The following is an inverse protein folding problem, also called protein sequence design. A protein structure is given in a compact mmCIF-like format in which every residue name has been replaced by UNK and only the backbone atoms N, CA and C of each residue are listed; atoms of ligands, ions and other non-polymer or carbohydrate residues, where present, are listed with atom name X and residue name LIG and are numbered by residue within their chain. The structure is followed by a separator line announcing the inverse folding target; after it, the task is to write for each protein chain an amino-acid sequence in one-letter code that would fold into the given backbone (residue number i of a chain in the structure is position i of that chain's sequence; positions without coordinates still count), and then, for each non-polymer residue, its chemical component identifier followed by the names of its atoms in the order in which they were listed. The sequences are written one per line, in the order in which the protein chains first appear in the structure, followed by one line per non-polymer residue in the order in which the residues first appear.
data_IF_723479994442
#
_entry.id   IF_723479994442
#
_cell.length_a   1.000
_cell.length_b   1.000
_cell.length_c   1.000
_cell.angle_alpha   90.00
_cell.angle_beta   90.00
_cell.angle_gamma   90.00
#
_symmetry.space_group_name_H-M   'P 1'
#
loop_
_entity.id
_entity.type
_entity.pdbx_description
1 polymer ?
#
# COMPACT_ATOMS: atom_id res chain seq x y z
N UNK A 1 -43.50 8.47 -17.79
CA UNK A 1 -42.16 9.12 -16.95
C UNK A 1 -41.14 7.92 -16.05
N UNK A 2 -42.14 6.39 -16.39
CA UNK A 2 -41.87 5.60 -15.14
C UNK A 2 -40.72 4.81 -15.47
N UNK A 3 -40.05 4.80 -17.05
CA UNK A 3 -39.05 3.41 -17.59
C UNK A 3 -37.77 4.23 -17.67
N UNK A 4 -37.28 5.25 -17.04
CA UNK A 4 -36.48 6.40 -16.84
C UNK A 4 -35.81 5.77 -15.57
N UNK A 5 -36.94 5.99 -14.43
CA UNK A 5 -36.43 5.80 -12.76
C UNK A 5 -35.30 4.34 -12.53
N UNK A 6 -36.44 3.05 -13.60
CA UNK A 6 -36.17 1.78 -13.44
C UNK A 6 -34.61 1.19 -14.00
N UNK A 7 -34.21 1.89 -15.00
CA UNK A 7 -33.26 2.24 -15.59
C UNK A 7 -31.20 2.51 -14.24
N UNK A 8 -31.96 3.55 -13.82
CA UNK A 8 -31.19 3.62 -12.84
C UNK A 8 -31.26 3.21 -11.40
N UNK A 9 -31.95 2.53 -11.17
CA UNK A 9 -31.74 1.37 -9.86
C UNK A 9 -31.38 0.09 -10.01
N UNK A 10 -31.53 -0.15 -11.38
CA UNK A 10 -30.96 -1.76 -11.95
C UNK A 10 -29.08 -1.83 -12.66
N UNK A 11 -28.21 -0.39 -12.11
CA UNK A 11 -26.74 -0.43 -12.17
C UNK A 11 -26.08 -0.40 -10.94
N UNK A 12 -26.61 -1.04 -10.02
CA UNK A 12 -25.81 -0.62 -8.44
C UNK A 12 -25.45 -2.52 -8.26
N UNK A 13 -25.61 -2.98 -9.41
CA UNK A 13 -25.44 -4.94 -8.60
C UNK A 13 -23.95 -5.30 -9.67
N UNK A 14 -23.66 -4.78 -10.51
CA UNK A 14 -22.48 -4.83 -11.36
C UNK A 14 -21.20 -4.12 -11.13
N UNK A 15 -20.99 -4.31 -9.70
CA UNK A 15 -19.69 -3.46 -9.64
C UNK A 15 -18.32 -4.66 -9.72
N UNK A 16 -17.83 -4.39 -11.36
CA UNK A 16 -16.63 -5.20 -11.87
C UNK A 16 -15.46 -5.59 -11.02
N UNK A 17 -15.60 -7.02 -10.61
CA UNK A 17 -14.99 -7.90 -9.70
C UNK A 17 -13.84 -8.18 -10.70
N UNK A 18 -13.12 -7.97 -10.56
CA UNK A 18 -11.55 -8.46 -10.91
C UNK A 18 -11.42 -9.91 -10.99
N UNK A 19 -10.88 -10.45 -12.13
CA UNK A 19 -10.96 -11.94 -12.06
C UNK A 19 -9.29 -12.34 -11.21
N UNK A 20 -9.30 -13.64 -10.77
CA UNK A 20 -8.17 -13.87 -9.36
C UNK A 20 -6.91 -13.53 -10.21
N UNK A 21 -6.99 -14.11 -11.29
CA UNK A 21 -5.82 -13.92 -12.59
C UNK A 21 -5.62 -12.27 -13.03
N UNK A 22 -6.42 -11.84 -12.92
CA UNK A 22 -5.98 -10.15 -13.00
C UNK A 22 -5.78 -9.58 -11.56
N UNK A 23 -5.83 -9.67 -10.87
CA UNK A 23 -5.84 -9.23 -9.00
C UNK A 23 -4.48 -9.85 -9.61
N UNK A 24 -3.92 -11.23 -8.98
CA UNK A 24 -2.60 -11.87 -9.45
C UNK A 24 -1.70 -11.44 -9.98
N UNK A 25 -2.02 -10.53 -11.37
CA UNK A 25 -0.81 -10.36 -12.40
C UNK A 25 -0.79 -8.65 -11.82
N UNK A 26 -1.53 -8.19 -11.69
CA UNK A 26 -1.00 -7.03 -11.05
C UNK A 26 -0.61 -6.64 -9.55
N UNK A 27 -0.67 -7.73 -8.65
CA UNK A 27 -0.06 -7.81 -7.66
C UNK A 27 1.51 -8.10 -7.46
N UNK A 28 1.51 -8.66 -8.40
CA UNK A 28 2.58 -8.87 -9.35
C UNK A 28 3.85 -8.31 -9.36
N UNK A 29 2.90 -7.53 -10.86
CA UNK A 29 3.40 -5.92 -11.21
C UNK A 29 4.02 -5.25 -9.74
N UNK A 30 2.73 -5.17 -8.76
CA UNK A 30 3.14 -3.86 -7.85
C UNK A 30 4.67 -4.52 -6.91
N UNK A 31 4.72 -5.81 -6.73
CA UNK A 31 5.55 -6.15 -5.76
C UNK A 31 6.95 -6.28 -6.88
N UNK A 32 7.07 -6.66 -7.95
CA UNK A 32 8.45 -6.53 -8.42
C UNK A 32 9.24 -5.09 -8.94
N UNK A 33 8.27 -3.98 -9.39
CA UNK A 33 8.66 -2.57 -8.91
C UNK A 33 9.01 -2.32 -8.04
N UNK A 34 8.20 -2.32 -6.76
CA UNK A 34 8.75 -2.51 -5.17
C UNK A 34 10.31 -2.92 -5.25
N UNK A 35 10.55 -3.80 -5.34
CA UNK A 35 11.75 -4.72 -5.20
C UNK A 35 12.46 -4.65 -6.00
N UNK A 36 12.47 -3.87 -7.16
CA UNK A 36 13.39 -3.51 -8.34
C UNK A 36 13.69 -2.10 -8.50
N UNK A 37 12.95 -1.07 -7.69
CA UNK A 37 12.96 0.39 -7.37
C UNK A 37 13.60 0.77 -6.03
N UNK A 38 13.49 -0.27 -5.20
CA UNK A 38 14.06 0.11 -4.08
C UNK A 38 14.93 -0.87 -3.14
N UNK A 39 15.85 -0.54 -2.41
CA UNK A 39 17.11 -1.17 -1.54
C UNK A 39 16.54 -2.07 -0.98
N UNK A 40 17.11 -3.35 -0.72
CA UNK A 40 16.79 -4.76 -0.28
C UNK A 40 16.55 -4.38 1.19
N UNK A 41 17.49 -3.94 2.22
CA UNK A 41 17.87 -3.24 3.59
C UNK A 41 16.62 -2.04 3.54
N UNK A 42 16.31 -1.40 2.86
CA UNK A 42 15.25 -0.62 2.77
C UNK A 42 13.84 -1.37 3.34
N UNK A 43 13.70 -2.80 2.23
CA UNK A 43 12.40 -3.32 2.49
C UNK A 43 12.58 -4.27 3.51
N UNK A 44 13.55 -4.78 4.06
CA UNK A 44 13.44 -5.44 5.31
C UNK A 44 13.63 -4.99 6.42
N UNK A 45 13.69 -3.38 6.34
CA UNK A 45 13.66 -2.32 7.58
C UNK A 45 12.05 -2.45 8.43
N UNK A 46 11.13 -2.79 6.92
CA UNK A 46 9.62 -2.54 7.10
C UNK A 46 9.31 -3.57 7.96
N UNK A 47 10.28 -4.79 8.50
CA UNK A 47 9.71 -6.20 9.40
C UNK A 47 8.03 -7.12 8.55
N UNK A 48 8.85 -7.01 7.09
CA UNK A 48 7.31 -7.73 6.41
C UNK A 48 7.14 -8.94 7.32
N UNK A 49 6.24 -9.78 7.60
CA UNK A 49 5.41 -10.72 8.30
C UNK A 49 4.89 -11.61 6.96
N UNK A 50 3.84 -10.77 6.15
CA UNK A 50 2.89 -11.56 5.40
C UNK A 50 2.97 -10.71 4.15
N UNK A 51 2.97 -11.48 3.07
CA UNK A 51 2.13 -10.70 1.51
C UNK A 51 0.88 -11.46 1.77
N UNK A 52 -0.19 -10.77 0.88
CA UNK A 52 -1.32 -10.95 0.57
C UNK A 52 -2.02 -10.01 -0.69
N UNK A 53 -2.71 -11.05 -1.24
CA UNK A 53 -3.54 -10.01 -2.78
C UNK A 53 -4.84 -9.99 -2.37
N UNK A 54 -4.98 -9.02 -2.38
CA UNK A 54 -6.96 -8.58 -2.60
C UNK A 54 -7.39 -7.47 -3.49
N UNK A 55 -8.81 -7.70 -4.39
CA UNK A 55 -9.08 -6.36 -4.47
C UNK A 55 -9.83 -5.47 -3.39
N UNK A 56 -10.09 -4.15 -3.68
CA UNK A 56 -10.61 -2.94 -2.89
C UNK A 56 -11.51 -2.25 -3.67
N UNK A 57 -12.76 -1.44 -2.96
CA UNK A 57 -13.09 -0.79 -3.71
C UNK A 57 -13.04 0.57 -3.01
N UNK A 58 -12.93 1.39 -3.94
CA UNK A 58 -12.60 2.92 -3.18
C UNK A 58 -13.44 3.94 -4.46
N UNK A 59 -14.09 4.86 -3.66
CA UNK A 59 -14.73 6.08 -4.32
C UNK A 59 -13.79 7.18 -4.52
N UNK A 60 -13.69 7.25 -5.75
CA UNK A 60 -12.93 8.36 -6.72
C UNK A 60 -13.79 9.21 -7.29
N UNK A 61 -13.95 10.45 -6.77
CA UNK A 61 -14.04 11.42 -7.69
C UNK A 61 -16.19 11.47 -7.93
N UNK A 62 -16.67 10.19 -7.19
CA UNK A 62 -18.12 9.93 -6.89
C UNK A 62 -18.50 8.28 -7.52
N UNK A 63 -17.32 7.93 -8.45
CA UNK A 63 -17.43 6.51 -8.69
C UNK A 63 -16.21 5.88 -8.04
N UNK A 64 -17.16 4.39 -8.31
CA UNK A 64 -16.50 3.72 -7.38
C UNK A 64 -15.75 2.45 -8.29
N UNK A 65 -14.52 2.51 -8.02
CA UNK A 65 -13.30 2.13 -8.98
C UNK A 65 -12.79 0.06 -7.91
N UNK A 66 -12.83 -0.58 -8.81
CA UNK A 66 -12.31 -1.88 -7.78
C UNK A 66 -10.62 -1.93 -8.59
N UNK A 67 -9.89 -1.75 -7.31
CA UNK A 67 -8.77 -1.86 -7.58
C UNK A 67 -7.88 -3.44 -7.28
N UNK A 68 -6.86 -3.96 -7.73
CA UNK A 68 -5.51 -4.53 -7.25
C UNK A 68 -4.99 -4.56 -6.16
N UNK A 69 -4.96 -4.85 -4.76
CA UNK A 69 -4.12 -4.68 -4.36
C UNK A 69 -3.47 -5.58 -3.61
N UNK A 70 -1.85 -4.91 -3.41
CA UNK A 70 -0.81 -5.98 -2.86
C UNK A 70 -0.89 -5.62 -1.08
N UNK A 71 -0.65 -6.40 -0.15
CA UNK A 71 -1.11 -6.00 1.23
C UNK A 71 0.20 -6.65 1.99
N UNK A 72 0.76 -5.76 2.35
CA UNK A 72 2.64 -5.84 3.47
C UNK A 72 1.73 -5.69 4.91
N UNK A 73 1.76 -6.87 5.73
CA UNK A 73 1.81 -7.23 7.13
C UNK A 73 3.04 -6.78 7.59
N UNK A 74 2.92 -5.14 8.13
CA UNK A 74 4.68 -4.36 8.36
C UNK A 74 4.26 -4.45 10.01
N UNK A 75 5.67 -4.45 10.67
CA UNK A 75 6.31 -4.23 11.54
C UNK A 75 7.43 -2.70 12.03
N UNK A 76 6.57 -1.62 11.59
CA UNK A 76 7.72 -0.61 11.48
C UNK A 76 8.05 0.18 12.66
N UNK A 77 8.60 0.95 12.81
CA UNK A 77 8.65 2.37 13.77
C UNK A 77 7.40 3.32 13.54
N UNK A 78 6.80 3.80 12.74
CA UNK A 78 6.01 4.54 12.38
C UNK A 78 4.49 3.69 12.06
N UNK A 79 4.28 2.58 11.55
CA UNK A 79 3.33 1.84 11.49
C UNK A 79 4.02 0.08 11.78
N UNK A 80 2.52 -0.21 12.22
CA UNK A 80 2.21 -1.75 12.42
C UNK A 80 0.90 -1.95 11.60
N UNK A 81 0.92 -3.24 11.38
CA UNK A 81 -0.28 -3.51 10.86
C UNK A 81 -0.16 -3.75 8.89
N UNK A 82 -1.55 -3.43 8.40
CA UNK A 82 -1.63 -4.36 7.01
C UNK A 82 -1.32 -2.81 6.15
N UNK A 83 -0.85 -2.76 5.48
CA UNK A 83 -0.07 -1.95 4.43
C UNK A 83 -1.03 -2.07 3.15
N UNK A 84 -2.09 -1.39 2.27
CA UNK A 84 -2.26 -1.89 1.09
C UNK A 84 -1.78 -0.90 -0.03
N UNK A 85 -1.16 -1.33 -0.78
CA UNK A 85 -0.50 -1.25 -2.04
C UNK A 85 -1.58 -1.11 -3.24
N UNK A 86 -2.13 -0.17 -3.81
CA UNK A 86 -3.05 -0.94 -4.94
C UNK A 86 -2.57 -0.13 -6.01
N UNK A 87 -2.73 -0.44 -7.39
CA UNK A 87 -2.80 0.34 -8.33
C UNK A 87 -4.28 0.71 -8.73
N UNK A 88 -3.77 2.21 -9.65
CA UNK A 88 -5.41 2.89 -10.04
C UNK A 88 -4.30 2.72 -11.67
N UNK A 89 -5.26 1.40 -11.98
CA UNK A 89 -4.80 1.01 -13.91
C UNK A 89 -5.08 2.42 -14.37
N UNK A 90 -6.31 3.45 -14.29
CA UNK A 90 -6.87 4.44 -14.75
C UNK A 90 -5.80 5.63 -14.93
N UNK A 91 -5.32 5.77 -14.37
CA UNK A 91 -4.00 6.48 -14.28
C UNK A 91 -2.49 6.16 -14.03
N UNK A 92 -2.28 4.74 -14.10
CA UNK A 92 -1.06 4.12 -13.68
C UNK A 92 -0.15 4.83 -12.11
N UNK A 93 -1.14 4.92 -11.85
CA UNK A 93 -0.13 5.27 -10.05
C UNK A 93 -0.91 4.47 -9.18
N UNK A 94 0.26 4.25 -8.22
CA UNK A 94 -0.04 3.72 -6.68
C UNK A 94 -1.49 4.65 -5.65
N UNK A 95 -2.13 4.01 -5.05
CA UNK A 95 -2.58 4.78 -3.67
C UNK A 95 -2.02 3.58 -2.67
N UNK A 96 -1.99 4.18 -1.31
CA UNK A 96 -1.43 3.66 -0.12
C UNK A 96 -2.83 3.93 0.80
N UNK A 97 -3.10 2.80 1.28
CA UNK A 97 -3.83 2.60 2.54
C UNK A 97 -3.58 1.50 3.44
N UNK A 98 -3.97 2.40 4.90
CA UNK A 98 -3.65 1.48 5.98
C UNK A 98 -4.85 0.85 6.69
N UNK A 99 -4.47 -0.18 7.22
CA UNK A 99 -5.90 -0.94 7.76
C UNK A 99 -6.14 -0.11 9.66
N UNK A 100 -6.81 0.18 9.50
CA UNK A 100 -7.22 0.51 11.08
C UNK A 100 -8.85 0.23 11.52
N UNK A 101 -8.96 -0.44 12.62
CA UNK A 101 -10.32 -0.91 12.74
C UNK A 101 -10.78 -1.70 11.98
N UNK A 102 -10.49 -2.30 11.08
CA UNK A 102 -11.11 -2.61 10.15
C UNK A 102 -11.61 -1.80 8.42
N UNK A 103 -11.11 -0.62 8.50
CA UNK A 103 -11.78 0.43 7.99
C UNK A 103 -10.16 0.77 7.05
N UNK A 104 -9.86 0.96 5.82
CA UNK A 104 -8.92 1.50 4.96
C UNK A 104 -9.17 3.04 5.06
N UNK A 105 -7.47 3.57 5.50
CA UNK A 105 -7.26 4.90 5.46
C UNK A 105 -6.69 5.75 4.38
N UNK A 106 -6.58 6.21 3.40
CA UNK A 106 -6.12 7.14 2.71
C UNK A 106 -4.64 7.42 3.08
N UNK A 107 -3.57 7.29 2.76
CA UNK A 107 -2.70 7.79 3.27
C UNK A 107 -1.46 8.56 2.09
N UNK A 108 -1.95 8.47 1.22
CA UNK A 108 -1.15 8.68 -0.16
C UNK A 108 -1.48 8.41 -1.71
N UNK A 109 -1.37 9.00 -2.65
CA UNK A 109 -2.13 8.65 -4.17
C UNK A 109 -1.33 9.87 -5.35
N UNK A 110 -1.36 9.11 -6.73
CA UNK A 110 -0.58 9.50 -7.41
C UNK A 110 1.04 9.68 -7.27
N UNK A 111 1.30 8.54 -7.11
CA UNK A 111 2.76 7.60 -6.64
C UNK A 111 3.14 7.46 -7.91
N UNK A 112 4.23 7.74 -8.35
CA UNK A 112 5.12 6.67 -9.40
C UNK A 112 6.07 5.40 -8.87
N UNK A 113 5.91 4.92 -10.37
CA UNK A 113 7.08 3.43 -9.18
C UNK A 113 8.43 3.67 -9.11
N UNK A 114 8.80 4.55 -8.75
CA UNK A 114 10.29 5.05 -8.70
C UNK A 114 10.03 5.74 -7.58
N UNK A 115 9.47 6.52 -7.29
CA UNK A 115 8.24 7.02 -5.99
C UNK A 115 8.40 6.22 -4.59
N UNK A 116 7.62 4.95 -5.25
CA UNK A 116 6.93 4.02 -4.42
C UNK A 116 7.37 3.41 -3.00
N UNK A 117 9.13 2.99 -3.21
CA UNK A 117 9.39 2.42 -1.91
C UNK A 117 10.07 3.73 -1.04
N UNK A 118 10.19 4.68 -1.81
CA UNK A 118 10.52 5.90 -0.30
C UNK A 118 9.29 6.25 0.14
N UNK A 119 8.44 6.56 -0.23
CA UNK A 119 6.85 6.78 -0.29
C UNK A 119 6.61 5.79 1.03
N UNK A 120 6.76 4.42 1.14
CA UNK A 120 6.50 3.43 2.01
C UNK A 120 6.94 3.62 2.88
N UNK A 121 8.47 3.71 2.56
CA UNK A 121 9.77 3.77 3.70
C UNK A 121 9.94 4.77 4.56
N UNK A 122 8.89 6.11 4.36
CA UNK A 122 8.74 7.32 5.09
C UNK A 122 7.45 6.83 6.01
N UNK A 123 6.44 6.23 5.31
CA UNK A 123 4.63 6.01 6.04
C UNK A 123 5.37 4.94 6.98
N UNK A 124 5.93 4.35 6.58
CA UNK A 124 6.08 2.53 7.37
C UNK A 124 7.20 2.91 8.72
N UNK A 125 8.58 3.57 8.37
CA UNK A 125 9.46 3.39 9.12
C UNK A 125 10.45 4.81 9.39
N UNK A 126 10.93 4.81 8.54
CA UNK A 126 12.00 6.37 8.39
C UNK A 126 11.34 7.26 8.74
N UNK A 127 9.86 7.89 8.00
CA UNK A 127 9.67 9.00 8.30
C UNK A 127 10.18 10.12 8.08
N UNK A 128 11.18 10.26 6.96
CA UNK A 128 11.98 11.28 6.41
C UNK A 128 13.13 11.31 7.43
N UNK A 129 13.00 10.81 8.11
CA UNK A 129 14.81 10.89 9.20
C UNK A 129 16.08 10.85 8.81
N UNK A 130 16.60 11.42 8.65
CA UNK A 130 18.50 11.43 8.23
C UNK A 130 18.80 10.04 8.77
N UNK A 131 19.69 9.18 8.28
CA UNK A 131 20.06 8.16 8.61
C UNK A 131 20.67 8.32 10.43
N UNK A 132 21.09 9.26 10.41
CA UNK A 132 21.77 9.36 12.08
C UNK A 132 20.74 9.47 12.77
N UNK A 133 19.60 9.83 12.76
CA UNK A 133 18.38 9.90 13.28
C UNK A 133 17.96 8.69 13.75
N UNK A 134 17.70 7.97 12.70
CA UNK A 134 17.40 6.69 12.58
C UNK A 134 17.81 5.54 12.75
N UNK A 135 19.55 5.89 13.28
CA UNK A 135 20.40 4.78 13.54
C UNK A 135 20.67 4.99 15.12
N UNK A 136 20.44 5.82 15.89
CA UNK A 136 20.01 6.58 17.01
C UNK A 136 18.83 5.91 17.35
N UNK A 137 17.63 5.50 17.10
CA UNK A 137 16.73 5.29 17.20
C UNK A 137 16.52 3.80 17.40
N UNK A 138 17.26 2.84 16.41
CA UNK A 138 17.58 1.80 15.89
C UNK A 138 18.33 1.16 17.67
N UNK A 139 19.54 2.47 17.50
CA UNK A 139 20.23 2.00 19.24
C UNK A 139 19.66 1.95 20.04
N UNK A 140 18.67 2.86 20.59
CA UNK A 140 17.56 2.97 21.75
C UNK A 140 16.78 1.50 21.62
N UNK A 141 16.12 1.41 20.66
CA UNK A 141 15.15 0.64 20.59
C UNK A 141 15.69 -0.88 20.73
N UNK A 142 17.01 -1.25 20.52
CA UNK A 142 17.82 -2.92 20.42
C UNK A 142 18.72 -2.81 21.36
N UNK A 143 18.97 -1.62 22.40
CA UNK A 143 19.73 -1.27 23.57
C UNK A 143 21.51 -2.08 23.41
N UNK A 144 21.27 -1.85 21.67
CA UNK A 144 22.65 -2.40 21.54
C UNK A 144 23.90 -1.60 22.04
N UNK A 145 24.35 -2.05 23.24
CA UNK A 145 26.02 -1.77 23.50
C UNK A 145 27.16 -1.10 22.39
N UNK A 146 27.68 -0.16 22.32
CA UNK A 146 28.76 -0.47 21.32
C UNK A 146 29.81 -0.91 22.08
N UNK A 147 29.75 -1.97 21.08
CA UNK A 147 30.58 -2.84 21.41
C UNK A 147 32.13 -2.05 20.68
N UNK A 148 32.64 -1.58 21.29
CA UNK A 148 34.46 -0.39 21.17
C UNK A 148 35.47 -1.63 21.05
N UNK A 149 35.63 -1.98 19.89
CA UNK A 149 37.00 -2.71 19.54
C UNK A 149 38.00 -2.19 19.57
#
# INVERSE_FOLDING_TARGET
MVNAARAFTQNKSDMETLSKEHVRQVVNTIWMQLVVTTAPDVIGSWGISRLSAKQIVRNINGYDFTMAALILNVDGFLFQGNVYVALDEGCDYYRIYFEKDGKLEEKRVDIAFDELGGVLDSLIESGGMSKQEYDAKVTEKYHMKTVIL
#
